data_IF_420354940427
#
_entry.id   IF_420354940427
#
_cell.length_a   1.000
_cell.length_b   1.000
_cell.length_c   1.000
_cell.angle_alpha   90.00
_cell.angle_beta   90.00
_cell.angle_gamma   90.00
#
_symmetry.space_group_name_H-M   'P 1'
#
loop_
_entity.id
_entity.type
_entity.pdbx_description
1 polymer ?
#
# COMPACT_ATOMS: atom_id res chain seq x y z
N UNK A 1 49.38 -9.70 22.27
CA UNK A 1 48.16 -9.27 21.92
C UNK A 1 47.67 -7.64 21.59
N UNK A 2 47.55 -7.70 20.54
CA UNK A 2 46.92 -6.32 20.11
C UNK A 2 45.70 -6.50 19.13
N UNK A 3 44.46 -6.74 19.40
CA UNK A 3 43.33 -6.53 19.19
C UNK A 3 42.65 -5.44 18.03
N UNK A 4 43.10 -5.60 17.43
CA UNK A 4 42.48 -5.43 15.99
C UNK A 4 41.26 -5.20 16.19
N UNK A 5 40.20 -4.36 16.59
CA UNK A 5 38.85 -4.16 15.73
C UNK A 5 38.30 -3.81 14.61
N UNK A 6 37.86 -5.04 13.81
CA UNK A 6 37.18 -4.38 12.71
C UNK A 6 36.23 -3.68 12.95
N UNK A 7 36.43 -2.54 12.38
CA UNK A 7 35.20 -1.56 11.94
C UNK A 7 34.49 -2.10 11.30
N UNK A 8 33.54 -2.85 10.85
CA UNK A 8 32.33 -3.00 10.23
C UNK A 8 32.13 -1.52 9.41
N UNK A 9 32.42 -1.24 8.29
CA UNK A 9 31.49 -0.50 7.23
C UNK A 9 30.78 -1.09 6.67
N UNK A 10 29.91 -0.98 7.27
CA UNK A 10 28.33 -1.26 6.89
C UNK A 10 28.28 -0.82 5.47
N UNK A 11 28.01 -1.70 4.38
CA UNK A 11 27.53 -1.63 3.21
C UNK A 11 26.17 -0.39 3.51
N UNK A 12 26.64 0.85 3.18
CA UNK A 12 25.46 1.45 2.87
C UNK A 12 24.78 1.46 1.64
N UNK A 13 23.68 0.46 1.69
CA UNK A 13 23.09 -0.01 0.43
C UNK A 13 22.94 0.81 -0.27
N UNK A 14 23.22 1.44 -1.53
CA UNK A 14 22.74 2.14 -2.44
C UNK A 14 21.21 3.06 -2.44
N UNK A 15 20.35 2.84 -1.86
CA UNK A 15 18.99 2.70 -1.59
C UNK A 15 19.14 4.42 -1.38
N UNK A 16 17.52 4.63 -2.30
CA UNK A 16 17.38 6.06 -2.00
C UNK A 16 16.75 6.14 -0.18
N UNK A 17 17.40 6.80 0.56
CA UNK A 17 17.07 6.96 1.55
C UNK A 17 15.80 8.50 1.36
N UNK A 18 14.56 8.01 2.07
CA UNK A 18 13.26 9.44 1.98
C UNK A 18 13.61 9.54 3.38
N UNK A 19 14.25 10.88 3.30
CA UNK A 19 14.42 11.94 5.02
C UNK A 19 13.25 12.54 5.29
N UNK A 20 12.13 13.31 4.46
CA UNK A 20 11.14 13.29 4.90
C UNK A 20 9.80 13.58 4.04
N UNK A 21 9.08 13.13 4.32
CA UNK A 21 7.97 13.67 3.91
C UNK A 21 6.73 15.16 4.29
N UNK A 22 6.77 15.82 3.46
CA UNK A 22 5.91 16.89 3.82
C UNK A 22 4.95 16.93 2.95
N UNK A 23 3.66 17.80 3.95
CA UNK A 23 2.75 18.40 2.70
C UNK A 23 2.26 20.18 2.67
N UNK A 24 2.50 20.83 1.78
CA UNK A 24 2.19 22.20 1.48
C UNK A 24 0.98 22.37 0.32
N UNK A 25 0.16 23.06 0.84
CA UNK A 25 -1.02 23.38 0.45
C UNK A 25 -1.37 22.83 -1.02
N UNK A 26 -1.81 21.51 -0.75
CA UNK A 26 -2.39 20.32 -1.17
C UNK A 26 -0.53 19.52 -2.21
N UNK A 27 0.45 19.98 -1.81
CA UNK A 27 1.39 19.14 -2.76
C UNK A 27 1.92 18.52 -2.13
N UNK A 28 2.32 17.12 -1.72
CA UNK A 28 3.03 16.14 -0.92
C UNK A 28 4.59 16.05 -1.72
N UNK A 29 5.70 16.42 -0.53
CA UNK A 29 7.14 16.58 -1.26
C UNK A 29 7.52 15.51 -0.77
N UNK A 30 7.95 14.61 -1.23
CA UNK A 30 8.81 13.17 -0.34
C UNK A 30 10.56 13.58 -1.22
N UNK A 31 11.23 13.96 0.05
CA UNK A 31 12.59 14.50 -0.17
C UNK A 31 13.35 12.74 -0.02
N UNK A 32 13.92 12.74 -1.18
CA UNK A 32 14.88 11.17 -1.29
C UNK A 32 16.46 12.15 -1.58
N UNK A 33 17.40 10.94 -1.38
CA UNK A 33 18.95 11.54 -1.67
C UNK A 33 18.94 10.92 -2.75
N UNK A 34 18.15 10.48 -3.90
CA UNK A 34 18.32 9.80 -5.23
C UNK A 34 17.52 9.64 -5.82
N UNK A 35 17.08 9.78 -6.97
CA UNK A 35 16.09 9.81 -8.27
C UNK A 35 15.21 8.76 -8.22
N UNK A 36 14.35 9.09 -7.58
CA UNK A 36 13.39 7.62 -7.21
C UNK A 36 12.44 7.12 -8.16
N UNK A 37 12.76 5.63 -8.52
CA UNK A 37 12.29 4.78 -9.22
C UNK A 37 10.56 4.07 -8.70
N UNK A 38 9.81 4.78 -9.18
CA UNK A 38 8.38 4.95 -8.84
C UNK A 38 7.22 4.70 -9.66
N UNK A 39 6.28 3.86 -9.28
CA UNK A 39 5.11 3.81 -10.02
C UNK A 39 3.73 4.52 -9.00
N UNK A 40 2.79 4.45 -9.66
CA UNK A 40 1.49 5.09 -8.85
C UNK A 40 0.59 4.17 -9.29
N UNK A 41 -0.35 4.48 -8.15
CA UNK A 41 -1.42 4.05 -8.95
C UNK A 41 -2.89 4.71 -7.94
N UNK A 42 -4.05 4.98 -8.37
CA UNK A 42 -5.21 5.62 -7.80
C UNK A 42 -6.52 4.46 -7.53
N UNK A 43 -6.78 4.17 -5.96
CA UNK A 43 -7.88 3.48 -5.74
C UNK A 43 -9.17 4.45 -5.65
N UNK A 44 -10.14 4.16 -5.96
CA UNK A 44 -11.55 4.86 -5.66
C UNK A 44 -12.46 4.29 -3.83
N UNK A 45 -12.11 3.43 -3.77
CA UNK A 45 -12.69 2.99 -2.72
C UNK A 45 -12.27 2.54 -1.95
N UNK A 46 -11.92 3.56 -0.50
CA UNK A 46 -12.01 5.24 -0.43
C UNK A 46 -10.77 5.88 -1.41
N UNK A 47 -11.00 6.85 -1.77
CA UNK A 47 -10.06 7.51 -2.56
C UNK A 47 -8.84 7.60 -2.08
N UNK A 48 -7.65 6.90 -2.93
CA UNK A 48 -6.04 6.86 -2.43
C UNK A 48 -5.43 6.68 -3.33
N UNK A 49 -4.17 7.79 -3.40
CA UNK A 49 -3.28 7.35 -4.46
C UNK A 49 -1.97 6.66 -3.71
N UNK A 50 -1.58 5.84 -4.45
CA UNK A 50 -0.35 4.94 -3.89
C UNK A 50 0.92 5.52 -4.42
N UNK A 51 2.23 5.29 -3.92
CA UNK A 51 3.28 6.00 -4.55
C UNK A 51 3.84 4.63 -4.16
N UNK A 52 4.42 3.64 -4.67
CA UNK A 52 5.08 2.87 -4.59
C UNK A 52 6.66 3.02 -5.33
N UNK A 53 8.26 3.19 -4.50
CA UNK A 53 9.14 3.80 -4.91
C UNK A 53 10.11 2.14 -4.84
N UNK A 54 11.16 1.77 -5.38
CA UNK A 54 11.68 0.87 -5.79
C UNK A 54 13.20 1.27 -5.26
N UNK A 55 13.89 0.05 -4.35
CA UNK A 55 15.30 0.45 -4.04
C UNK A 55 14.86 1.50 -2.96
N UNK A 56 13.96 2.01 -2.08
CA UNK A 56 13.67 3.32 -1.15
C UNK A 56 13.58 2.62 0.09
N UNK A 57 13.91 3.57 1.21
CA UNK A 57 14.05 2.85 2.59
C UNK A 57 12.95 4.46 3.10
N UNK A 58 12.63 4.26 4.34
CA UNK A 58 12.00 5.72 5.11
C UNK A 58 13.04 5.99 6.45
N UNK A 59 13.69 7.04 6.30
CA UNK A 59 14.34 7.18 7.90
C UNK A 59 13.74 8.52 8.70
N UNK A 60 13.52 7.70 9.26
CA UNK A 60 13.02 9.54 10.49
C UNK A 60 11.56 9.99 9.99
N UNK A 61 11.06 8.98 8.96
CA UNK A 61 9.79 9.69 8.51
C UNK A 61 8.99 8.85 9.35
N UNK A 62 7.50 9.55 9.96
CA UNK A 62 6.85 8.85 10.55
C UNK A 62 5.46 7.90 9.97
N UNK A 63 5.08 7.27 10.13
CA UNK A 63 4.39 6.22 9.79
C UNK A 63 3.28 6.48 9.44
N UNK A 64 3.00 7.38 9.74
CA UNK A 64 1.61 7.75 9.56
C UNK A 64 0.95 9.44 9.92
N UNK A 65 0.68 10.47 8.83
CA UNK A 65 0.35 11.77 8.89
C UNK A 65 -0.89 12.26 8.91
N UNK A 66 -1.59 12.84 9.44
CA UNK A 66 -2.98 13.14 9.24
C UNK A 66 -2.34 14.59 8.94
N UNK A 67 -3.10 15.11 7.94
CA UNK A 67 -3.24 16.01 6.98
C UNK A 67 -4.09 17.39 7.25
N UNK A 68 -5.19 16.53 6.73
CA UNK A 68 -6.52 17.36 7.09
C UNK A 68 -6.46 18.79 6.42
N UNK A 69 -6.03 18.61 5.28
CA UNK A 69 -6.10 20.34 4.40
C UNK A 69 -7.28 20.09 3.13
N UNK A 70 -7.99 19.64 3.56
CA UNK A 70 -9.37 20.06 2.78
C UNK A 70 -9.29 18.88 1.50
N UNK A 71 -8.36 18.69 0.90
CA UNK A 71 -8.14 17.10 0.09
C UNK A 71 -7.80 15.98 0.24
N UNK A 72 -6.81 15.99 1.11
CA UNK A 72 -5.56 15.23 1.80
C UNK A 72 -6.20 15.29 3.32
N UNK A 73 -6.33 13.49 3.76
CA UNK A 73 -7.16 13.39 4.81
C UNK A 73 -5.89 12.55 5.47
N UNK A 74 -5.24 11.64 5.08
CA UNK A 74 -4.04 11.02 5.90
C UNK A 74 -3.04 10.43 4.56
N UNK A 75 -2.20 10.44 5.49
CA UNK A 75 -0.71 10.00 4.29
C UNK A 75 -0.17 8.47 5.34
N UNK A 76 0.07 7.39 4.96
CA UNK A 76 0.62 6.16 5.64
C UNK A 76 1.89 5.94 4.96
N UNK A 77 2.63 5.44 5.53
CA UNK A 77 4.43 5.35 4.74
C UNK A 77 4.66 4.14 5.17
N UNK A 78 4.66 2.73 4.45
CA UNK A 78 5.20 1.46 5.02
C UNK A 78 6.39 1.02 3.56
N UNK A 79 7.37 0.75 4.43
CA UNK A 79 8.69 0.34 4.14
C UNK A 79 8.44 -1.33 4.05
N UNK A 80 8.62 -2.26 2.98
CA UNK A 80 8.77 -3.81 2.32
C UNK A 80 10.06 -4.27 2.17
N UNK A 81 10.38 -5.35 2.31
CA UNK A 81 11.48 -5.78 1.64
C UNK A 81 12.70 -5.12 2.68
N UNK A 82 13.93 -5.40 2.11
CA UNK A 82 15.55 -5.20 3.16
C UNK A 82 16.22 -5.25 1.85
N UNK A 83 17.06 -3.77 2.48
CA UNK A 83 18.61 -3.94 1.20
C UNK A 83 17.76 -3.93 0.06
N UNK A 84 18.91 -4.02 -0.77
CA UNK A 84 18.20 -3.81 -2.74
C UNK A 84 16.89 -4.55 -2.75
N UNK A 85 15.71 -4.53 -2.44
CA UNK A 85 14.56 -5.13 -2.28
C UNK A 85 13.77 -4.43 -1.94
N UNK A 86 14.38 -3.10 -1.28
CA UNK A 86 13.15 -2.32 -0.39
C UNK A 86 12.47 -1.71 -0.99
N UNK A 87 11.13 -1.46 -0.87
CA UNK A 87 9.94 -0.84 -1.76
C UNK A 87 9.30 0.19 -0.60
N UNK A 88 9.55 1.15 -0.43
CA UNK A 88 8.74 2.54 0.19
C UNK A 88 6.99 2.66 -0.79
N UNK A 89 6.50 2.36 0.17
CA UNK A 89 4.82 2.96 -0.12
C UNK A 89 4.44 3.61 0.35
N UNK A 90 4.15 4.46 -0.02
CA UNK A 90 3.46 5.88 0.51
C UNK A 90 1.49 5.82 0.37
N UNK A 91 0.88 5.69 0.83
CA UNK A 91 -0.07 5.50 0.76
C UNK A 91 -0.83 7.18 0.95
N UNK A 92 -1.86 8.17 0.19
CA UNK A 92 -2.20 9.26 0.76
C UNK A 92 -4.18 8.94 0.23
N UNK A 93 -4.88 9.17 1.12
CA UNK A 93 -5.94 9.28 1.47
C UNK A 93 -6.57 10.57 1.41
N UNK A 94 -7.42 10.62 0.14
CA UNK A 94 -8.43 12.05 -0.24
C UNK A 94 -9.00 11.66 0.13
N UNK A 95 -10.01 13.22 0.73
CA UNK A 95 -11.30 12.87 1.04
C UNK A 95 -12.14 13.31 -0.20
N UNK A 96 -12.06 13.42 -1.42
CA UNK A 96 -12.88 13.39 -2.94
C UNK A 96 -12.07 12.84 -4.03
N UNK A 97 -12.00 12.80 -5.19
CA UNK A 97 -11.28 12.28 -6.03
C UNK A 97 -10.76 13.31 -6.82
N UNK A 98 -9.57 13.91 -6.18
CA UNK A 98 -8.68 15.29 -7.12
C UNK A 98 -7.95 14.22 -8.35
N UNK A 99 -7.67 15.09 -9.09
CA UNK A 99 -6.60 15.10 -10.19
C UNK A 99 -4.93 15.22 -9.16
N UNK A 100 -4.46 14.08 -10.04
CA UNK A 100 -2.75 13.95 -9.11
C UNK A 100 -1.66 14.24 -10.29
N UNK A 101 -0.63 15.12 -10.05
CA UNK A 101 0.34 15.47 -10.94
C UNK A 101 1.57 14.77 -10.41
N UNK A 102 2.35 13.90 -10.70
CA UNK A 102 3.83 14.34 -10.28
C UNK A 102 4.70 14.40 -11.00
N UNK A 103 5.32 15.10 -10.25
CA UNK A 103 6.77 15.23 -10.90
C UNK A 103 7.91 15.09 -10.09
N UNK A 104 9.13 14.77 -10.26
CA UNK A 104 10.15 14.37 -9.72
C UNK A 104 11.58 15.31 -10.40
N UNK A 105 12.24 15.90 -9.23
CA UNK A 105 13.17 16.99 -8.98
C UNK A 105 14.45 16.56 -8.46
N UNK A 106 15.30 15.83 -9.03
CA UNK A 106 16.21 15.35 -8.94
C UNK A 106 15.89 13.88 -7.96
N UNK A 107 16.35 14.14 -6.79
CA UNK A 107 15.66 13.27 -5.94
C UNK A 107 14.59 12.88 -4.74
N UNK A 108 14.12 14.71 -5.57
CA UNK A 108 12.63 14.72 -4.51
C UNK A 108 11.28 14.58 -5.21
N UNK A 109 10.65 13.59 -5.35
CA UNK A 109 8.99 13.09 -5.91
C UNK A 109 8.32 14.67 -4.82
N UNK A 110 7.56 15.27 -6.14
CA UNK A 110 6.39 16.31 -5.73
C UNK A 110 5.10 15.73 -6.18
N UNK A 111 3.98 15.62 -5.45
CA UNK A 111 2.49 14.92 -5.90
C UNK A 111 1.95 16.34 -6.03
N UNK A 112 1.48 17.31 -6.84
CA UNK A 112 0.86 17.98 -6.75
C UNK A 112 -0.99 17.50 -6.80
N UNK A 113 -1.58 17.95 -5.72
CA UNK A 113 -3.12 17.06 -5.89
C UNK A 113 -3.55 18.67 -6.56
N UNK A 114 -4.81 18.49 -7.75
CA UNK A 114 -5.07 19.18 -8.22
C UNK A 114 -6.24 18.64 -7.90
N UNK A 115 -7.45 19.88 -7.13
CA UNK A 115 -8.65 19.71 -6.92
C UNK A 115 -9.23 20.71 -6.76
N UNK A 116 -10.58 20.91 -6.84
CA UNK A 116 -11.59 22.21 -6.75
C UNK A 116 -11.94 22.40 -5.04
N UNK A 117 -11.40 21.99 -4.36
CA UNK A 117 -10.91 22.16 -2.89
C UNK A 117 -10.27 23.16 -2.67
N UNK A 118 -9.24 23.89 -3.45
CA UNK A 118 -8.08 24.33 -3.04
C UNK A 118 -8.49 25.60 -2.13
N UNK A 119 -9.78 26.01 -2.35
CA UNK A 119 -9.78 27.39 -2.02
C UNK A 119 -11.16 26.97 -0.55
N UNK A 120 -10.58 26.92 0.44
CA UNK A 120 -10.83 27.66 1.68
C UNK A 120 -10.51 26.94 3.05
N UNK A 121 -9.01 27.32 3.03
CA UNK A 121 -8.48 27.10 4.39
C UNK A 121 -8.01 28.44 4.85
N UNK A 122 -7.98 29.61 5.38
CA UNK A 122 -7.58 30.34 6.02
C UNK A 122 -8.62 31.75 6.66
N UNK A 123 -8.96 30.79 7.25
CA UNK A 123 -9.98 31.85 8.29
C UNK A 123 -11.07 30.39 9.08
N UNK A 124 -10.45 30.80 10.58
CA UNK A 124 -10.71 31.48 11.52
C UNK A 124 -10.31 30.81 12.24
N UNK A 125 -9.01 30.77 13.71
CA UNK A 125 -9.18 30.24 15.04
C UNK A 125 -9.79 31.50 15.72
N UNK A 126 -11.14 31.10 16.12
CA UNK A 126 -11.62 32.09 16.84
C UNK A 126 -12.14 31.35 18.18
N UNK A 127 -11.07 31.51 19.35
CA UNK A 127 -11.51 30.79 20.36
C UNK A 127 -12.73 30.81 21.16
N UNK A 128 -13.40 30.18 21.70
CA UNK A 128 -14.88 30.09 22.15
C UNK A 128 -15.35 29.15 23.28
N UNK A 129 -14.98 28.62 23.99
CA UNK A 129 -15.27 28.05 25.13
C UNK A 129 -15.34 28.73 26.61
N UNK A 130 -16.39 28.20 27.48
CA UNK A 130 -17.42 27.21 27.12
C UNK A 130 -18.99 27.57 27.65
N UNK A 131 -19.77 26.68 27.25
CA UNK A 131 -20.73 26.34 28.27
C UNK A 131 -21.98 24.90 28.20
N UNK A 132 -21.28 25.02 29.52
CA UNK A 132 -22.74 23.34 29.56
C UNK A 132 -23.67 23.25 29.50
N UNK A 133 -24.28 22.59 28.82
CA UNK A 133 -25.54 22.12 28.89
C UNK A 133 -25.78 20.63 28.44
N UNK A 134 -26.03 20.19 29.38
CA UNK A 134 -26.29 18.35 29.36
C UNK A 134 -27.51 18.51 28.73
N UNK A 135 -27.71 17.48 28.08
CA UNK A 135 -29.06 16.95 27.85
C UNK A 135 -28.86 15.30 27.29
N UNK A 136 -28.56 14.62 28.12
CA UNK A 136 -28.82 13.19 28.04
C UNK A 136 -30.15 12.85 27.32
N UNK A 137 -30.33 11.53 26.51
CA UNK A 137 -31.74 11.18 26.25
C UNK A 137 -31.05 10.30 25.02
N UNK A 138 -31.24 8.77 25.42
CA UNK A 138 -30.78 7.64 24.69
C UNK A 138 -31.49 7.25 23.38
N UNK A 139 -30.96 6.31 22.86
CA UNK A 139 -31.31 5.21 21.84
C UNK A 139 -31.74 5.45 20.42
N UNK A 140 -31.17 5.70 19.01
CA UNK A 140 -31.41 4.65 18.54
C UNK A 140 -30.05 4.13 17.48
N UNK A 141 -29.15 3.14 17.99
CA UNK A 141 -28.80 2.58 17.07
C UNK A 141 -29.72 2.00 15.92
N UNK A 142 -30.04 1.92 14.87
CA UNK A 142 -29.18 0.59 14.04
C UNK A 142 -28.48 1.02 12.89
N UNK A 143 -28.24 -0.47 12.33
CA UNK A 143 -27.67 -0.58 11.28
C UNK A 143 -26.85 0.27 10.32
N UNK A 144 -25.24 0.18 10.77
CA UNK A 144 -23.82 -0.31 9.46
C UNK A 144 -23.36 -1.05 9.81
N UNK A 145 -24.26 -2.49 9.37
CA UNK A 145 -23.81 -3.86 9.14
C UNK A 145 -23.63 -4.66 7.77
N UNK A 146 -24.44 -3.77 6.79
CA UNK A 146 -24.11 -4.19 5.72
C UNK A 146 -22.89 -3.95 4.52
N UNK A 147 -21.99 -3.26 4.89
CA UNK A 147 -20.62 -2.84 3.95
C UNK A 147 -19.32 -3.67 4.42
N UNK A 148 -19.30 -4.33 5.25
CA UNK A 148 -18.06 -5.37 5.63
C UNK A 148 -18.41 -6.89 5.53
N UNK A 149 -19.56 -6.73 5.28
CA UNK A 149 -19.94 -8.05 4.88
C UNK A 149 -19.91 -8.70 3.51
N UNK A 150 -19.96 -7.60 2.62
CA UNK A 150 -20.19 -7.70 1.07
C UNK A 150 -18.18 -8.17 0.16
N UNK A 151 -17.40 -7.16 1.21
CA UNK A 151 -15.82 -7.33 0.98
C UNK A 151 -15.24 -8.31 1.27
N UNK A 152 -15.85 -9.25 2.71
CA UNK A 152 -15.13 -9.97 3.26
C UNK A 152 -15.33 -11.59 2.88
N UNK A 153 -17.01 -11.25 2.07
CA UNK A 153 -17.83 -12.66 1.34
C UNK A 153 -17.16 -13.10 -0.18
N UNK A 154 -16.40 -11.86 -0.82
CA UNK A 154 -16.18 -11.71 -1.82
C UNK A 154 -15.04 -12.24 -2.15
N UNK A 155 -13.72 -11.62 -0.85
CA UNK A 155 -12.61 -12.37 -0.85
C UNK A 155 -12.53 -13.37 -0.69
N UNK A 156 -13.23 -14.13 0.39
CA UNK A 156 -13.20 -15.31 0.88
C UNK A 156 -14.23 -16.34 -0.34
N UNK A 157 -14.95 -15.71 -1.69
CA UNK A 157 -15.52 -16.90 -2.40
C UNK A 157 -14.36 -16.59 -3.20
N UNK A 158 -13.39 -15.18 -3.81
CA UNK A 158 -12.31 -15.69 -4.55
C UNK A 158 -11.06 -16.48 -4.03
N UNK A 159 -10.74 -16.81 -3.05
CA UNK A 159 -9.66 -17.90 -2.15
C UNK A 159 -10.72 -19.41 -2.78
N UNK A 160 -11.69 -19.59 -2.04
CA UNK A 160 -12.17 -21.23 -1.99
C UNK A 160 -12.45 -21.48 -3.38
N UNK A 161 -12.88 -20.17 -4.95
CA UNK A 161 -12.70 -21.02 -6.13
C UNK A 161 -11.44 -21.02 -6.66
N UNK A 162 -10.29 -20.20 -6.26
CA UNK A 162 -9.05 -20.48 -6.31
C UNK A 162 -8.55 -21.80 -5.86
N UNK A 163 -8.99 -22.38 -4.74
CA UNK A 163 -8.80 -23.86 -4.09
C UNK A 163 -9.59 -24.99 -5.30
N UNK A 164 -10.62 -24.45 -5.08
CA UNK A 164 -11.71 -25.78 -6.02
C UNK A 164 -10.79 -25.95 -7.72
N UNK A 165 -10.42 -24.86 -8.23
CA UNK A 165 -9.90 -25.29 -9.41
C UNK A 165 -8.24 -25.31 -8.95
N UNK A 166 -7.74 -25.61 -8.09
CA UNK A 166 -5.95 -26.00 -7.80
C UNK A 166 -6.38 -27.63 -7.47
N UNK A 167 -7.29 -27.75 -6.73
CA UNK A 167 -7.62 -29.33 -6.26
C UNK A 167 -8.45 -29.62 -7.65
N UNK A 168 -9.16 -29.41 -8.76
CA UNK A 168 -9.50 -30.14 -9.51
C UNK A 168 -8.50 -30.11 -10.94
N UNK A 169 -7.74 -29.60 -11.03
CA UNK A 169 -6.03 -29.35 -11.93
C UNK A 169 -5.39 -30.57 -11.05
N UNK A 170 -5.47 -30.63 -9.74
CA UNK A 170 -4.27 -31.75 -9.35
C UNK A 170 -5.23 -33.01 -9.65
N UNK A 171 -6.47 -32.93 -9.54
CA UNK A 171 -7.40 -34.64 -9.71
C UNK A 171 -6.91 -34.79 -10.89
N UNK A 172 -7.23 -33.97 -12.10
CA UNK A 172 -7.08 -34.22 -13.50
C UNK A 172 -5.52 -34.83 -13.88
N UNK A 173 -4.90 -33.92 -13.49
CA UNK A 173 -3.23 -34.29 -13.66
C UNK A 173 -2.75 -35.95 -13.23
N UNK A 174 -3.57 -36.04 -11.70
CA UNK A 174 -3.25 -37.26 -10.80
C UNK A 174 -3.78 -38.10 -12.07
N UNK A 175 -4.74 -38.00 -12.72
CA UNK A 175 -5.53 -39.17 -13.55
C UNK A 175 -4.76 -39.04 -14.89
N UNK A 176 -4.25 -38.19 -15.41
CA UNK A 176 -3.34 -38.17 -16.73
C UNK A 176 -2.27 -39.07 -15.96
N UNK A 177 -1.83 -38.74 -15.37
CA UNK A 177 -0.72 -39.57 -14.93
C UNK A 177 -0.83 -40.91 -15.00
N UNK A 178 -1.59 -41.01 -14.02
CA UNK A 178 -1.98 -42.44 -14.12
C UNK A 178 -2.07 -43.24 -15.41
N UNK A 179 -2.80 -42.50 -16.21
CA UNK A 179 -3.36 -42.92 -17.53
C UNK A 179 -2.24 -43.36 -18.19
N UNK A 180 -1.05 -42.20 -18.19
CA UNK A 180 0.13 -41.85 -18.94
C UNK A 180 0.45 -43.43 -18.10
N UNK A 181 0.40 -43.86 -17.27
CA UNK A 181 1.98 -44.71 -17.06
C UNK A 181 1.14 -46.04 -17.05
N UNK A 182 0.04 -45.91 -17.07
CA UNK A 182 -0.87 -47.44 -17.67
C UNK A 182 -0.38 -47.78 -18.94
N UNK A 183 -0.80 -46.24 -19.59
CA UNK A 183 -0.39 -46.90 -21.37
C UNK A 183 0.74 -47.41 -21.38
N UNK A 184 2.14 -46.78 -20.84
CA UNK A 184 3.52 -46.79 -20.50
C UNK A 184 3.86 -48.31 -20.38
N UNK A 185 3.32 -48.47 -19.27
CA UNK A 185 3.33 -50.20 -19.03
C UNK A 185 2.64 -51.45 -19.88
N UNK A 186 1.52 -50.68 -20.67
CA UNK A 186 0.59 -51.72 -21.49
C UNK A 186 1.48 -51.81 -23.00
N UNK A 187 2.03 -50.19 -23.18
CA UNK A 187 3.29 -50.27 -24.42
C UNK A 187 4.35 -51.24 -24.31
N UNK A 188 4.89 -51.19 -22.89
CA UNK A 188 6.37 -51.86 -22.52
C UNK A 188 5.83 -53.43 -22.82
N UNK A 189 4.61 -53.95 -22.14
CA UNK A 189 4.44 -55.27 -22.16
C UNK A 189 3.98 -56.05 -23.15
N UNK A 190 3.42 -55.37 -24.61
CA UNK A 190 3.34 -55.16 -25.77
C UNK A 190 4.17 -55.75 -26.53
N UNK A 191 5.66 -54.53 -26.14
CA UNK A 191 6.69 -54.95 -26.93
C UNK A 191 7.65 -56.24 -26.36
N UNK A 192 7.61 -56.49 -25.30
CA UNK A 192 8.10 -57.51 -24.50
C UNK A 192 7.38 -58.95 -24.74
N UNK A 193 6.05 -59.26 -25.49
CA UNK A 193 5.51 -59.84 -26.13
C UNK A 193 5.48 -60.68 -27.32
#
# INVERSE_FOLDING_TARGET
>A
MCACMATSASAQSDLNVISAVRVRAGTVEIVGTKKPNFTTFTMSDPTRLVVDVSEAVFREVPGQLTVNNGVVTTIKTASYGSDQSAIARILIGFAEDPDTEIETHGGTLLVRVVGDGLAVASSEISSGEPALVASASAVSQPASEAGVASSAADDKKRLEEERLLAEQRAREEAEQKRLEEERRIAEQKAREA
#
